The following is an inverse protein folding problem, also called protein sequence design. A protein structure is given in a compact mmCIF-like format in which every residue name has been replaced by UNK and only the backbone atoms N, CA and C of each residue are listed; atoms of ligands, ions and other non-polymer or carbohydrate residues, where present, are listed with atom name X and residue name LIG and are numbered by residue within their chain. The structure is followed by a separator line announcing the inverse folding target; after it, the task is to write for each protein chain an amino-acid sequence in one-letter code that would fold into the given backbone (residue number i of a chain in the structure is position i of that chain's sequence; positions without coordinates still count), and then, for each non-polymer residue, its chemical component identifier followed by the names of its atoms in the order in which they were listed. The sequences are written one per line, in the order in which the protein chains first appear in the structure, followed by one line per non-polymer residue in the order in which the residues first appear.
data_IF_226731737605
#
_entry.id   IF_226731737605
#
_cell.length_a   1.000
_cell.length_b   1.000
_cell.length_c   1.000
_cell.angle_alpha   90.00
_cell.angle_beta   90.00
_cell.angle_gamma   90.00
#
_symmetry.space_group_name_H-M   'P 1'
#
loop_
_entity.id
_entity.type
_entity.pdbx_description
1 polymer ?
#
# COMPACT_ATOMS: atom_id res chain seq x y z
N UNK A 1 -4.60 -41.21 -8.69
CA UNK A 1 -5.75 -40.13 -7.64
C UNK A 1 -5.67 -39.34 -6.71
N UNK A 2 -5.32 -40.29 -6.16
CA UNK A 2 -5.16 -39.85 -4.14
C UNK A 2 -3.94 -39.20 -4.03
N UNK A 3 -2.36 -39.49 -4.72
CA UNK A 3 -1.61 -38.97 -4.60
C UNK A 3 -0.72 -37.90 -5.06
N UNK A 4 -1.49 -37.67 -5.95
CA UNK A 4 -1.81 -36.58 -7.39
C UNK A 4 -2.30 -35.44 -6.55
N UNK A 5 -3.87 -35.90 -6.19
CA UNK A 5 -4.22 -34.65 -4.97
C UNK A 5 -3.51 -33.76 -3.90
N UNK A 6 -2.83 -34.85 -3.45
CA UNK A 6 -1.71 -34.45 -2.50
C UNK A 6 -0.79 -33.91 -2.61
N UNK A 7 -0.22 -33.75 -3.86
CA UNK A 7 0.51 -33.70 -4.49
C UNK A 7 0.15 -32.02 -5.19
N UNK A 8 -0.71 -31.81 -5.44
CA UNK A 8 -1.15 -31.03 -6.00
C UNK A 8 -1.69 -29.97 -4.95
N UNK A 9 -2.26 -30.09 -3.95
CA UNK A 9 -2.18 -29.56 -2.54
C UNK A 9 -1.10 -28.75 -1.91
N UNK A 10 -0.23 -29.75 -2.29
CA UNK A 10 1.31 -29.04 -1.41
C UNK A 10 2.27 -27.78 -2.46
N UNK A 11 2.06 -28.18 -3.72
CA UNK A 11 2.49 -27.33 -4.46
C UNK A 11 1.37 -25.88 -4.93
N UNK A 12 0.37 -25.96 -4.43
CA UNK A 12 -0.56 -24.94 -3.97
C UNK A 12 -0.21 -24.26 -2.75
N UNK A 13 -0.35 -25.10 -2.17
CA UNK A 13 0.60 -24.11 -0.74
C UNK A 13 1.34 -23.50 -0.86
N UNK A 14 2.39 -24.32 -1.54
CA UNK A 14 4.02 -23.30 -1.63
C UNK A 14 3.42 -22.13 -2.74
N UNK A 15 3.47 -22.12 -3.78
CA UNK A 15 3.13 -20.99 -4.31
C UNK A 15 2.12 -20.04 -3.53
N UNK A 16 0.87 -20.50 -3.08
CA UNK A 16 0.24 -19.39 -2.16
C UNK A 16 1.44 -18.41 -1.19
N UNK A 17 2.01 -19.27 -0.39
CA UNK A 17 2.64 -18.78 0.54
C UNK A 17 4.16 -18.21 -0.58
N UNK A 18 4.34 -18.31 -1.39
CA UNK A 18 5.67 -17.41 -2.20
C UNK A 18 5.11 -16.08 -3.03
N UNK A 19 3.67 -16.05 -3.53
CA UNK A 19 2.67 -14.88 -3.93
C UNK A 19 2.81 -14.23 -2.74
N UNK A 20 2.22 -14.80 -1.39
CA UNK A 20 1.84 -13.99 -0.16
C UNK A 20 3.20 -13.24 0.32
N UNK A 21 4.32 -14.13 0.13
CA UNK A 21 6.04 -13.15 0.80
C UNK A 21 6.11 -12.39 -0.33
N UNK A 22 6.21 -12.34 -1.85
CA UNK A 22 6.68 -11.80 -2.93
C UNK A 22 5.04 -9.96 -2.78
N UNK A 23 3.90 -10.11 -2.45
CA UNK A 23 3.45 -9.27 -2.48
C UNK A 23 3.73 -8.40 -1.20
N UNK A 24 4.07 -9.13 0.45
CA UNK A 24 4.19 -8.20 1.34
C UNK A 24 5.60 -7.57 0.92
N UNK A 25 6.73 -8.05 0.03
CA UNK A 25 7.90 -7.43 -0.01
C UNK A 25 7.73 -6.17 -1.15
N UNK A 26 6.67 -6.34 -2.19
CA UNK A 26 6.07 -4.99 -2.81
C UNK A 26 5.49 -4.22 -1.66
N UNK A 27 5.21 -4.52 -0.63
CA UNK A 27 4.57 -3.14 0.15
C UNK A 27 5.79 -2.96 1.04
N UNK A 28 6.67 -3.25 1.35
CA UNK A 28 7.26 -2.72 2.33
C UNK A 28 7.86 -0.72 1.94
N UNK A 29 8.20 -0.30 0.67
CA UNK A 29 8.28 1.41 0.79
C UNK A 29 6.77 1.95 0.53
N UNK A 30 5.91 0.90 1.06
CA UNK A 30 4.02 1.59 1.11
C UNK A 30 3.90 2.72 2.91
N UNK A 31 3.63 3.64 2.53
CA UNK A 31 3.12 4.68 3.52
C UNK A 31 1.87 5.10 3.11
N UNK A 32 1.33 4.21 4.29
CA UNK A 32 0.10 4.40 4.54
C UNK A 32 -0.57 6.07 5.67
N UNK A 33 -1.22 6.71 5.04
CA UNK A 33 -1.60 7.88 5.92
C UNK A 33 -3.00 7.56 5.81
N UNK A 34 -4.11 7.74 7.49
CA UNK A 34 -5.24 7.74 8.04
C UNK A 34 -5.80 8.91 8.29
N UNK A 35 -6.99 9.27 8.32
CA UNK A 35 -7.86 10.37 9.03
C UNK A 35 -7.27 11.37 8.25
N UNK A 36 -6.79 11.45 7.08
CA UNK A 36 -6.79 12.52 6.30
C UNK A 36 -8.27 13.31 5.24
N UNK A 37 -8.95 14.41 6.00
CA UNK A 37 -10.14 14.81 4.93
C UNK A 37 -10.29 14.64 3.43
N UNK A 38 -11.23 14.20 2.89
CA UNK A 38 -11.15 14.04 1.11
C UNK A 38 -11.22 15.44 0.66
N UNK A 39 -10.83 16.15 -0.54
CA UNK A 39 -11.21 17.13 -1.46
C UNK A 39 -10.85 16.23 -2.79
N UNK A 40 -12.05 17.14 -3.77
CA UNK A 40 -11.57 16.82 -4.94
C UNK A 40 -10.69 17.22 -5.92
N UNK A 41 -9.85 18.17 -5.62
CA UNK A 41 -8.82 19.04 -6.23
C UNK A 41 -7.59 18.28 -5.20
N UNK A 42 -7.22 17.57 -4.32
CA UNK A 42 -6.02 17.17 -3.73
C UNK A 42 -5.11 16.94 -4.28
N UNK A 43 -3.81 17.37 -4.22
CA UNK A 43 -2.17 16.51 -5.01
C UNK A 43 -1.80 16.02 -3.53
N UNK A 44 -2.15 14.68 -3.57
CA UNK A 44 -1.24 13.84 -2.54
C UNK A 44 0.04 13.99 -2.45
N UNK A 45 0.72 14.11 -3.25
CA UNK A 45 2.17 14.36 -3.21
C UNK A 45 2.50 15.40 -2.52
N UNK A 46 2.26 16.43 -3.05
CA UNK A 46 2.19 17.63 -2.08
C UNK A 46 1.62 17.53 -0.73
N UNK A 47 0.82 17.17 -0.13
CA UNK A 47 -0.03 17.01 0.82
C UNK A 47 1.16 15.81 1.80
N UNK A 48 1.72 15.03 1.61
CA UNK A 48 2.66 13.89 1.76
C UNK A 48 4.20 14.58 1.53
N UNK A 49 4.64 15.53 1.36
CA UNK A 49 5.80 15.98 1.60
C UNK A 49 5.67 17.62 1.87
N UNK A 50 4.82 18.12 2.31
CA UNK A 50 3.62 19.14 3.35
C UNK A 50 4.07 18.18 4.80
N UNK A 51 3.60 16.86 5.00
CA UNK A 51 3.38 16.09 5.84
C UNK A 51 5.01 15.78 6.47
N UNK A 52 6.03 15.27 5.46
CA UNK A 52 7.33 15.04 5.88
C UNK A 52 8.07 15.90 6.04
N UNK A 53 8.14 17.41 5.54
CA UNK A 53 8.69 18.31 6.23
C UNK A 53 8.09 18.50 7.54
N UNK A 54 7.33 18.55 7.99
CA UNK A 54 6.18 19.02 9.24
C UNK A 54 6.53 18.78 10.15
N UNK A 55 7.44 16.74 9.69
CA UNK A 55 7.95 15.76 10.70
C UNK A 55 9.81 16.06 10.61
N UNK A 56 10.02 17.06 9.80
CA UNK A 56 11.04 16.74 9.93
C UNK A 56 12.00 15.38 8.81
N UNK A 57 11.56 15.04 7.64
CA UNK A 57 11.52 14.15 7.23
C UNK A 57 11.48 14.69 5.48
N UNK A 58 12.68 15.66 5.21
CA UNK A 58 12.56 16.29 3.31
C UNK A 58 12.35 15.08 2.73
N UNK A 59 10.81 15.57 2.15
CA UNK A 59 10.81 14.18 0.83
C UNK A 59 10.76 15.30 -0.28
N UNK A 60 11.25 15.00 -1.32
CA UNK A 60 10.98 15.91 -2.70
C UNK A 60 10.03 14.52 -3.91
N UNK A 61 9.69 15.28 -4.88
CA UNK A 61 9.01 14.63 -5.74
C UNK A 61 9.15 13.23 -5.91
N UNK A 62 10.18 13.66 -6.60
CA UNK A 62 11.32 12.41 -6.90
C UNK A 62 10.95 10.94 -6.07
N UNK A 63 11.00 10.78 -5.02
CA UNK A 63 10.99 10.23 -3.64
C UNK A 63 9.69 9.47 -3.62
N UNK A 64 8.39 9.55 -3.84
CA UNK A 64 7.05 9.35 -4.26
C UNK A 64 7.31 9.03 -6.01
N UNK A 65 6.76 7.29 -5.69
CA UNK A 65 6.74 7.00 -6.85
C UNK A 65 5.63 6.63 -7.41
N UNK A 66 4.67 6.80 -6.36
CA UNK A 66 2.92 7.04 -6.56
C UNK A 66 2.44 7.39 -5.55
N UNK A 67 1.17 7.91 -5.33
CA UNK A 67 0.32 8.07 -4.03
C UNK A 67 -1.44 8.48 -4.46
N UNK A 68 -2.24 7.50 -3.92
CA UNK A 68 -3.62 7.25 -4.19
C UNK A 68 -4.53 6.62 -2.97
N UNK A 69 -5.52 7.41 -2.89
CA UNK A 69 -6.38 7.01 -1.92
C UNK A 69 -6.94 5.45 -2.20
N UNK A 70 -7.35 4.88 -1.71
CA UNK A 70 -7.61 3.40 -1.45
C UNK A 70 -8.99 3.06 -0.76
N UNK A 71 -10.15 2.42 -1.39
CA UNK A 71 -11.00 2.13 -1.76
C UNK A 71 -11.10 1.40 -0.53
N UNK A 72 -11.87 1.01 1.05
CA UNK A 72 -11.75 0.01 1.49
C UNK A 72 -12.48 -1.16 1.37
N UNK A 73 -12.65 -2.20 1.66
CA UNK A 73 -13.38 -2.97 1.34
C UNK A 73 -14.63 -3.04 1.75
N UNK A 74 -14.99 -2.42 3.47
CA UNK A 74 -16.45 -2.20 3.97
C UNK A 74 -15.99 -0.96 3.86
N UNK A 75 -17.24 -0.01 3.61
CA UNK A 75 -17.32 1.00 3.42
C UNK A 75 -18.12 1.64 5.30
N UNK A 76 -17.21 2.30 5.85
CA UNK A 76 -17.55 3.48 6.97
C UNK A 76 -17.93 4.24 6.86
N UNK A 77 -19.17 4.64 7.31
CA UNK A 77 -19.68 6.16 6.79
C UNK A 77 -19.06 7.24 7.62
N UNK A 78 -18.55 8.46 7.14
CA UNK A 78 -17.92 9.55 7.54
C UNK A 78 -16.19 9.27 7.97
N UNK A 79 -15.51 8.08 7.39
CA UNK A 79 -13.98 7.94 7.46
C UNK A 79 -13.77 8.12 5.82
N UNK A 80 -12.80 8.70 6.39
CA UNK A 80 -12.05 9.18 4.62
C UNK A 80 -11.12 7.82 4.44
N UNK A 81 -10.90 7.68 3.08
CA UNK A 81 -10.62 6.82 1.85
C UNK A 81 -8.88 7.19 2.70
N UNK A 82 -8.14 6.12 3.17
CA UNK A 82 -6.61 5.56 3.27
C UNK A 82 -6.22 6.32 1.80
N UNK A 83 -4.70 7.01 2.22
CA UNK A 83 -3.69 7.30 1.12
C UNK A 83 -2.81 6.21 1.49
N UNK A 84 -2.50 5.62 0.48
CA UNK A 84 -1.53 5.11 0.30
C UNK A 84 -0.15 5.15 -0.92
N UNK A 85 1.05 5.74 -0.30
CA UNK A 85 1.92 6.36 -1.10
C UNK A 85 3.18 5.55 -1.31
N UNK A 86 3.84 4.94 -2.11
CA UNK A 86 4.61 3.91 -2.77
C UNK A 86 6.18 4.96 -2.48
N UNK A 87 7.07 4.81 -1.86
CA UNK A 87 8.57 5.25 -1.77
C UNK A 87 9.54 4.64 -2.52
N UNK A 88 10.62 5.50 -2.78
CA UNK A 88 11.50 4.90 -4.19
C UNK A 88 12.47 4.20 -3.15
N UNK A 89 12.73 5.28 -1.71
CA UNK A 89 14.04 4.48 -1.12
C UNK A 89 13.57 4.38 0.13
N UNK A 90 14.29 3.61 0.91
CA UNK A 90 13.82 3.63 2.30
C UNK A 90 14.73 5.06 3.20
#
# INVERSE_FOLDING_TARGET
MRREIIELKKQNTVLRTDINYKEQMKRLLNLEIVGLPEDKCENLTNIIIALGNQFGVPLEHNDIIHANRVTPKTKVQGRPRVIVAKLRSR
#
